data_IF_506157559000
#
_entry.id   IF_506157559000
#
_cell.length_a   1.000
_cell.length_b   1.000
_cell.length_c   1.000
_cell.angle_alpha   90.00
_cell.angle_beta   90.00
_cell.angle_gamma   90.00
#
_symmetry.space_group_name_H-M   'P 1'
#
loop_
_entity.id
_entity.type
_entity.pdbx_description
1 polymer ?
#
# COMPACT_ATOMS: atom_id res chain seq x y z
N UNK A 1 -1.48 -7.19 -10.63
CA UNK A 1 -0.42 -6.61 -11.49
C UNK A 1 -0.91 -6.18 -12.97
N UNK A 2 -0.77 -6.92 -14.22
CA UNK A 2 -1.71 -6.78 -15.44
C UNK A 2 -2.50 -5.90 -15.90
N UNK A 3 -3.35 -5.81 -14.59
CA UNK A 3 -4.20 -4.74 -14.50
C UNK A 3 -4.08 -3.12 -14.23
N UNK A 4 -2.90 -2.87 -13.51
CA UNK A 4 -2.38 -1.68 -13.14
C UNK A 4 -1.54 -1.32 -14.71
N UNK A 5 -0.95 -2.18 -15.01
CA UNK A 5 -0.21 -2.11 -16.09
C UNK A 5 -0.80 -1.79 -17.46
N UNK A 6 -2.10 -2.04 -17.50
CA UNK A 6 -3.34 -1.66 -18.56
C UNK A 6 -3.69 0.13 -18.42
N UNK A 7 -3.91 -0.15 -16.99
CA UNK A 7 -4.81 1.37 -16.65
C UNK A 7 -3.70 2.34 -16.99
N UNK A 8 -1.85 2.17 -16.49
CA UNK A 8 -0.90 3.18 -16.77
C UNK A 8 -1.11 3.12 -18.31
N UNK A 9 -0.68 2.24 -19.33
CA UNK A 9 -0.56 2.32 -20.40
C UNK A 9 -1.82 3.06 -21.13
N UNK A 10 -3.02 3.43 -20.73
CA UNK A 10 -4.44 3.86 -21.19
C UNK A 10 -4.39 5.37 -20.39
N UNK A 11 -3.34 5.66 -19.46
CA UNK A 11 -3.43 7.08 -19.09
C UNK A 11 -2.22 7.70 -20.06
N UNK A 12 -0.87 7.07 -20.27
CA UNK A 12 -0.59 7.67 -20.90
C UNK A 12 0.46 8.96 -21.22
N UNK A 13 0.36 9.22 -20.32
CA UNK A 13 0.61 10.79 -19.58
C UNK A 13 2.19 11.08 -19.11
N UNK A 14 2.91 11.61 -19.74
CA UNK A 14 4.75 11.77 -19.39
C UNK A 14 4.71 12.45 -17.67
N UNK A 15 3.57 12.99 -17.52
CA UNK A 15 3.65 13.67 -16.03
C UNK A 15 3.04 13.03 -14.86
N UNK A 16 2.37 11.81 -15.47
CA UNK A 16 2.15 10.50 -14.18
C UNK A 16 3.14 9.33 -14.24
N UNK A 17 3.07 8.81 -12.87
CA UNK A 17 3.64 8.26 -12.69
C UNK A 17 3.59 7.11 -11.56
N UNK A 18 3.50 5.58 -11.89
CA UNK A 18 3.01 4.89 -10.69
C UNK A 18 4.51 4.32 -9.97
N UNK A 19 4.46 4.45 -8.21
CA UNK A 19 5.55 3.45 -7.89
C UNK A 19 4.66 2.48 -6.75
N UNK A 20 5.02 1.15 -7.31
CA UNK A 20 4.07 0.15 -6.81
C UNK A 20 5.29 -0.39 -5.66
N UNK A 21 4.86 -0.51 -4.49
CA UNK A 21 5.72 -1.12 -3.64
C UNK A 21 5.66 -2.37 -2.97
N UNK A 22 6.08 -3.49 -3.07
CA UNK A 22 5.91 -5.15 -2.47
C UNK A 22 6.37 -5.16 -1.44
N UNK A 23 5.47 -5.04 -0.55
CA UNK A 23 5.49 -5.03 0.94
C UNK A 23 5.76 -6.58 1.46
N UNK A 24 6.94 -7.44 1.13
CA UNK A 24 7.24 -8.29 1.30
C UNK A 24 8.46 -8.69 1.70
N UNK A 25 8.63 -9.30 3.41
CA UNK A 25 9.76 -9.18 4.31
C UNK A 25 11.10 -10.58 3.44
N UNK A 26 10.63 -11.44 2.74
CA UNK A 26 11.31 -12.35 1.76
C UNK A 26 12.10 -11.33 0.54
N UNK A 27 11.48 -10.25 0.38
CA UNK A 27 12.72 -9.53 -0.44
C UNK A 27 12.06 -9.88 -2.09
N UNK A 28 13.44 -9.35 -2.77
CA UNK A 28 13.13 -9.32 -4.28
C UNK A 28 13.36 -10.81 -4.43
N UNK A 29 14.00 -11.93 -3.63
CA UNK A 29 13.62 -13.30 -4.19
C UNK A 29 11.93 -13.67 -3.84
N UNK A 30 10.93 -13.31 -2.90
CA UNK A 30 9.57 -13.44 -3.58
C UNK A 30 9.04 -12.80 -4.40
N UNK A 31 8.94 -10.96 -4.01
CA UNK A 31 8.79 -10.43 -5.15
C UNK A 31 8.94 -10.10 -6.27
N UNK A 32 10.47 -10.62 -6.34
CA UNK A 32 10.77 -10.44 -8.30
C UNK A 32 10.19 -11.22 -8.92
N UNK A 33 10.13 -12.33 -9.12
CA UNK A 33 8.65 -13.27 -9.87
C UNK A 33 7.93 -12.86 -10.45
N UNK A 34 6.88 -12.07 -9.16
CA UNK A 34 5.76 -11.60 -9.42
C UNK A 34 5.93 -10.39 -10.11
N UNK A 35 6.53 -9.67 -10.14
CA UNK A 35 7.01 -8.51 -10.92
C UNK A 35 7.44 -8.76 -12.15
N UNK A 36 8.32 -9.96 -12.83
CA UNK A 36 8.89 -10.45 -13.75
C UNK A 36 7.81 -10.67 -14.68
N UNK A 37 6.76 -11.65 -14.13
CA UNK A 37 5.64 -11.89 -14.53
C UNK A 37 5.07 -11.04 -15.15
N UNK A 38 4.72 -9.64 -13.96
CA UNK A 38 3.64 -8.97 -15.04
C UNK A 38 4.55 -7.99 -15.83
N UNK A 39 5.58 -7.90 -15.91
CA UNK A 39 6.26 -7.10 -16.64
C UNK A 39 6.09 -5.26 -16.90
N UNK A 40 5.45 -5.04 -15.52
CA UNK A 40 5.24 -3.54 -15.74
C UNK A 40 6.62 -2.39 -15.89
N UNK A 41 5.97 -1.42 -16.76
CA UNK A 41 6.72 -0.18 -16.86
C UNK A 41 7.02 0.67 -16.16
N UNK A 42 6.11 0.60 -14.81
CA UNK A 42 5.76 1.68 -14.06
C UNK A 42 7.10 1.86 -12.89
N UNK A 43 7.49 2.20 -12.25
CA UNK A 43 8.27 2.01 -11.20
C UNK A 43 7.79 0.82 -10.11
N UNK A 44 8.96 -0.13 -9.88
CA UNK A 44 8.80 -1.20 -8.66
C UNK A 44 9.75 -1.04 -7.64
N UNK A 45 9.09 -0.92 -6.48
CA UNK A 45 10.10 -1.18 -5.46
C UNK A 45 9.83 -2.47 -4.29
N UNK A 46 10.72 -2.78 -4.15
CA UNK A 46 10.66 -4.27 -2.89
C UNK A 46 10.77 -3.31 -1.49
N UNK A 47 9.63 -3.48 -0.71
CA UNK A 47 9.94 -2.67 0.46
C UNK A 47 9.94 -4.12 1.87
N UNK A 48 11.00 -4.91 1.91
CA UNK A 48 11.12 -6.00 3.18
C UNK A 48 11.01 -4.99 4.64
N UNK A 49 11.03 -3.63 4.58
CA UNK A 49 11.68 -3.60 6.11
C UNK A 49 10.02 -2.64 5.91
N UNK A 50 9.10 -2.81 5.44
CA UNK A 50 7.73 -1.51 5.79
C UNK A 50 7.96 -0.35 5.98
N UNK A 51 9.14 0.08 4.66
CA UNK A 51 9.54 1.87 5.32
C UNK A 51 7.55 2.63 4.51
N UNK A 52 8.07 1.93 3.15
CA UNK A 52 6.86 2.94 2.57
C UNK A 52 5.55 2.82 3.33
N UNK A 53 5.24 1.61 3.58
CA UNK A 53 3.86 1.33 4.38
C UNK A 53 3.83 2.53 5.52
N UNK A 54 5.13 2.29 6.12
CA UNK A 54 4.79 3.02 7.68
C UNK A 54 4.96 4.83 7.66
N UNK A 55 5.39 5.03 6.64
CA UNK A 55 6.04 6.50 6.33
C UNK A 55 4.62 6.67 6.14
N UNK A 56 3.22 6.24 4.67
CA UNK A 56 2.27 6.45 4.74
C UNK A 56 0.59 6.30 5.85
N UNK A 57 1.35 5.51 6.81
CA UNK A 57 0.28 5.03 7.74
C UNK A 57 -0.76 3.79 7.37
N UNK A 58 0.19 3.16 6.32
CA UNK A 58 -1.11 2.00 5.74
C UNK A 58 -0.51 0.99 6.52
N UNK A 59 -2.20 0.45 6.78
CA UNK A 59 -2.28 -0.63 7.70
C UNK A 59 -2.93 -1.81 7.29
N UNK A 60 -2.72 -1.73 5.94
CA UNK A 60 -3.66 -2.83 5.45
C UNK A 60 -2.82 -2.78 3.88
N UNK A 61 -2.88 -4.03 3.19
CA UNK A 61 -2.58 -4.24 1.76
C UNK A 61 -3.72 -4.79 1.08
N UNK A 62 -3.84 -4.31 -0.67
CA UNK A 62 -3.46 -2.72 -0.91
C UNK A 62 -4.20 -1.50 -0.61
N UNK A 63 -2.77 -0.55 -0.41
CA UNK A 63 -3.30 0.56 -0.23
C UNK A 63 -2.63 1.64 -1.29
N UNK A 64 -3.26 2.79 -1.52
CA UNK A 64 -3.07 3.95 -2.31
C UNK A 64 -2.73 5.35 -2.20
N UNK A 65 -1.86 6.06 -2.09
CA UNK A 65 -1.80 7.15 -1.93
C UNK A 65 -1.79 8.43 -3.29
N UNK A 66 -2.50 8.96 -3.54
CA UNK A 66 -2.35 10.07 -4.71
C UNK A 66 -1.38 11.37 -4.33
N UNK A 67 -0.40 11.55 -4.85
CA UNK A 67 0.66 12.53 -4.49
C UNK A 67 0.87 13.44 -5.89
N UNK A 68 0.61 14.92 -5.59
CA UNK A 68 0.27 16.00 -6.56
C UNK A 68 2.42 16.38 -6.31
N UNK A 69 2.14 17.60 -7.54
CA UNK A 69 3.45 17.77 -8.05
C UNK A 69 4.26 18.69 -7.14
N UNK A 70 3.34 19.18 -6.02
CA UNK A 70 4.13 19.88 -5.00
C UNK A 70 4.75 18.56 -3.81
N UNK A 71 4.25 17.96 -4.18
CA UNK A 71 4.31 16.53 -3.00
C UNK A 71 3.60 16.42 -1.26
N UNK A 72 2.18 16.64 -1.92
CA UNK A 72 1.37 16.78 -0.88
C UNK A 72 0.45 15.36 -1.20
N UNK A 73 -0.22 14.64 -0.40
CA UNK A 73 -1.38 13.78 -0.53
C UNK A 73 -2.52 14.33 -0.72
N UNK A 74 -2.92 14.30 -2.04
CA UNK A 74 -4.72 14.38 -2.61
C UNK A 74 -5.51 13.67 -2.61
N UNK A 75 -5.15 12.40 -2.23
CA UNK A 75 -5.66 11.34 -1.84
C UNK A 75 -5.34 10.08 -1.26
N UNK A 76 -5.84 9.49 -0.39
CA UNK A 76 -5.51 8.06 0.50
C UNK A 76 -6.59 7.44 0.56
N UNK A 77 -6.42 6.17 0.07
CA UNK A 77 -7.49 4.58 0.29
C UNK A 77 -6.72 3.48 0.65
N UNK A 78 -7.59 2.81 1.52
CA UNK A 78 -7.17 1.55 1.38
C UNK A 78 -7.84 0.62 0.81
N UNK A 79 -7.73 -0.84 0.41
CA UNK A 79 -8.34 -1.67 -0.44
C UNK A 79 -8.34 -1.01 -1.75
N UNK A 80 -7.24 -0.43 -2.19
CA UNK A 80 -7.50 -0.21 -3.65
C UNK A 80 -6.99 -1.92 -4.95
N UNK A 81 -8.37 -2.34 -4.90
CA UNK A 81 -7.92 -3.37 -5.19
C UNK A 81 -7.85 -3.22 -7.35
N UNK A 82 -7.36 -4.16 -7.56
CA UNK A 82 -7.06 -4.22 -8.77
C UNK A 82 -8.47 -5.21 -9.73
N UNK A 83 -9.20 -5.35 -9.10
CA UNK A 83 -10.66 -6.14 -9.89
C UNK A 83 -11.63 -5.42 -8.68
N UNK A 84 -13.08 -5.47 -9.69
CA UNK A 84 -14.19 -5.07 -9.17
C UNK A 84 -14.64 -6.08 -8.22
N UNK A 85 -15.21 -5.92 -7.14
CA UNK A 85 -15.73 -6.43 -6.28
C UNK A 85 -17.07 -6.14 -5.55
N UNK A 86 -18.21 -7.09 -6.12
CA UNK A 86 -19.42 -6.95 -5.85
C UNK A 86 -19.98 -7.66 -4.16
N UNK A 87 -20.85 -6.80 -3.59
CA UNK A 87 -21.27 -6.90 -2.09
C UNK A 87 -22.79 -6.84 -2.56
N UNK A 88 -24.18 -7.87 -1.86
CA UNK A 88 -25.08 -7.68 -2.02
C UNK A 88 -25.76 -7.76 -2.99
N UNK A 89 -27.64 -8.36 -3.26
CA UNK A 89 -28.14 -8.15 -3.61
C UNK A 89 -29.64 -7.48 -4.04
N UNK A 90 -30.17 -7.73 -4.95
CA UNK A 90 -31.36 -6.70 -5.27
C UNK A 90 -30.57 -5.35 -5.57
N UNK A 91 -31.72 -4.75 -5.27
CA UNK A 91 -31.61 -2.80 -4.83
C UNK A 91 -30.68 -2.68 -4.19
N UNK A 92 -29.97 -3.25 -3.45
CA UNK A 92 -28.85 -2.98 -2.75
C UNK A 92 -27.08 -3.27 -3.06
N UNK A 93 -26.38 -2.89 -4.33
CA UNK A 93 -25.26 -3.82 -5.07
C UNK A 93 -24.42 -2.29 -4.54
N UNK A 94 -23.60 -2.74 -4.01
CA UNK A 94 -22.21 -2.14 -3.67
C UNK A 94 -21.17 -2.61 -4.70
N UNK A 95 -20.83 -1.60 -4.88
CA UNK A 95 -19.21 -2.32 -6.34
C UNK A 95 -18.14 -1.21 -5.94
N UNK A 96 -17.28 -2.52 -5.62
CA UNK A 96 -15.52 -1.26 -5.06
C UNK A 96 -14.85 -2.43 -5.94
N UNK A 97 -13.76 -1.25 -6.02
CA UNK A 97 -12.60 -2.07 -6.62
C UNK A 97 -12.40 -0.96 -8.15
N UNK A 98 -11.78 -1.69 -9.12
CA UNK A 98 -10.98 -1.01 -10.31
C UNK A 98 -12.11 -0.06 -10.92
N UNK A 99 -13.22 -0.75 -11.09
CA UNK A 99 -14.47 -0.13 -11.98
C UNK A 99 -14.52 1.26 -11.60
N UNK A 100 -14.64 1.74 -10.19
CA UNK A 100 -14.50 3.26 -9.72
C UNK A 100 -13.34 3.65 -9.44
N UNK A 101 -12.05 2.85 -9.09
CA UNK A 101 -10.99 3.68 -8.86
C UNK A 101 -10.13 3.50 -10.27
N UNK A 102 -9.93 2.72 -10.88
CA UNK A 102 -9.64 3.48 -12.24
C UNK A 102 -10.02 4.90 -13.08
N UNK A 103 -11.20 4.96 -13.15
CA UNK A 103 -12.20 6.15 -13.67
C UNK A 103 -11.59 7.38 -13.15
N UNK A 104 -11.59 7.05 -11.82
CA UNK A 104 -11.08 8.36 -10.42
C UNK A 104 -10.01 9.09 -11.20
N UNK A 105 -8.68 8.22 -11.16
CA UNK A 105 -7.64 7.71 -11.35
C UNK A 105 -7.28 8.83 -12.54
N UNK A 106 -7.73 8.41 -13.77
CA UNK A 106 -7.92 8.88 -14.90
C UNK A 106 -8.32 10.31 -15.04
N UNK A 107 -9.35 10.67 -14.13
CA UNK A 107 -9.73 11.85 -14.13
C UNK A 107 -8.97 13.05 -13.54
N UNK A 108 -8.19 12.37 -12.44
CA UNK A 108 -7.01 13.33 -11.37
C UNK A 108 -6.43 13.26 -12.37
N UNK A 109 -5.65 12.72 -12.96
CA UNK A 109 -4.54 12.66 -14.10
C UNK A 109 -4.83 13.79 -15.30
N UNK A 110 -5.81 13.91 -15.58
CA UNK A 110 -6.44 14.60 -16.46
C UNK A 110 -6.76 16.03 -15.92
N UNK A 111 -7.44 16.19 -14.50
CA UNK A 111 -7.51 17.50 -14.55
C UNK A 111 -6.61 17.88 -13.13
N UNK A 112 -5.88 17.38 -13.26
CA UNK A 112 -5.13 17.68 -11.60
C UNK A 112 -6.01 18.29 -10.32
N UNK A 113 -5.50 19.87 -9.86
CA UNK A 113 -6.32 20.14 -8.83
C UNK A 113 -7.85 20.56 -8.89
N UNK A 114 -8.32 20.14 -10.25
CA UNK A 114 -9.66 20.41 -10.50
C UNK A 114 -10.45 19.31 -10.35
N UNK A 115 -10.18 17.47 -10.31
CA UNK A 115 -10.79 16.66 -10.03
C UNK A 115 -11.49 16.67 -8.94
N UNK A 116 -13.13 16.11 -8.92
CA UNK A 116 -13.58 15.79 -7.71
C UNK A 116 -13.16 14.98 -7.37
N UNK A 117 -12.55 13.95 -8.10
CA UNK A 117 -11.68 12.75 -7.28
C UNK A 117 -10.86 12.77 -5.99
N UNK A 118 -9.90 14.00 -5.75
CA UNK A 118 -9.29 14.88 -5.17
C UNK A 118 -9.80 14.78 -3.37
N UNK A 119 -9.61 14.38 -2.23
CA UNK A 119 -10.05 14.50 -0.84
C UNK A 119 -9.77 16.44 -0.31
N UNK A 120 -10.19 16.46 0.29
CA UNK A 120 -9.66 17.56 1.06
C UNK A 120 -8.87 17.35 2.57
N UNK A 121 -8.02 17.96 2.79
CA UNK A 121 -6.60 18.13 3.39
C UNK A 121 -6.98 17.57 4.84
N UNK A 122 -8.47 18.09 5.15
CA UNK A 122 -9.18 16.77 6.59
C UNK A 122 -9.89 15.77 6.38
N UNK A 123 -9.99 15.49 5.11
CA UNK A 123 -10.93 13.85 4.90
C UNK A 123 -9.40 13.44 4.52
N UNK A 124 -7.96 13.30 4.05
CA UNK A 124 -6.90 12.97 4.01
C UNK A 124 -6.36 12.50 5.39
N UNK A 125 -6.54 13.96 6.19
CA UNK A 125 -5.79 13.64 7.69
C UNK A 125 -6.97 12.77 8.37
N UNK A 126 -7.90 12.50 8.39
CA UNK A 126 -8.94 11.86 8.94
C UNK A 126 -8.73 10.21 8.19
N UNK A 127 -8.79 9.89 7.07
CA UNK A 127 -8.56 8.79 6.47
C UNK A 127 -6.96 7.98 6.62
N UNK A 128 -6.04 8.83 7.32
CA UNK A 128 -4.73 8.31 8.05
C UNK A 128 -4.82 7.83 9.23
N UNK A 129 -4.64 6.59 9.27
CA UNK A 129 -4.84 6.16 10.63
C UNK A 129 -4.09 6.61 12.11
N UNK A 130 -4.14 7.10 12.82
CA UNK A 130 -3.39 7.26 14.10
C UNK A 130 -2.78 6.25 14.91
N UNK A 131 -1.60 5.88 14.36
CA UNK A 131 -1.06 4.72 15.65
C UNK A 131 -1.43 5.22 16.77
N UNK A 132 -1.52 3.93 17.70
CA UNK A 132 -1.18 4.09 19.44
C UNK A 132 0.80 4.06 19.51
N UNK A 133 0.36 4.40 20.95
CA UNK A 133 1.81 4.10 21.10
C UNK A 133 2.52 2.48 21.16
N UNK A 134 2.02 1.96 21.38
CA UNK A 134 2.14 0.14 21.52
C UNK A 134 1.94 0.00 19.76
N UNK A 135 1.34 0.34 19.11
CA UNK A 135 1.55 0.16 17.60
C UNK A 135 2.65 0.40 16.90
N UNK A 136 3.17 1.97 17.19
CA UNK A 136 4.42 2.40 16.89
C UNK A 136 5.53 1.73 17.62
N UNK A 137 5.60 1.06 18.55
CA UNK A 137 6.59 0.34 19.14
C UNK A 137 6.33 -1.43 18.51
N UNK A 138 5.28 -1.86 18.49
CA UNK A 138 5.38 -2.86 17.46
C UNK A 138 5.89 -2.53 16.16
N UNK A 139 6.06 -1.79 15.32
CA UNK A 139 6.65 -1.73 14.32
C UNK A 139 8.04 -1.29 14.84
N UNK A 140 8.18 -0.59 15.85
CA UNK A 140 9.97 -0.40 15.71
C UNK A 140 10.67 -1.96 15.86
N UNK A 141 9.67 -2.98 16.79
CA UNK A 141 10.21 -4.17 16.98
C UNK A 141 10.30 -4.88 16.11
N UNK A 142 9.24 -4.92 14.92
CA UNK A 142 9.31 -5.93 13.89
C UNK A 142 10.58 -5.42 12.86
N UNK A 143 10.68 -4.81 12.69
CA UNK A 143 12.01 -3.86 12.13
C UNK A 143 13.52 -4.24 12.69
N UNK A 144 13.39 -4.42 14.74
CA UNK A 144 14.65 -4.53 14.58
C UNK A 144 14.45 -6.56 14.29
N UNK A 145 13.51 -7.25 14.17
CA UNK A 145 13.67 -8.58 13.96
C UNK A 145 13.54 -8.29 12.83
N UNK A 146 13.33 -7.85 11.41
CA UNK A 146 13.75 -8.05 10.18
C UNK A 146 15.11 -7.68 9.93
N UNK A 147 15.88 -6.70 10.57
CA UNK A 147 17.21 -6.39 10.86
C UNK A 147 17.98 -7.79 11.74
N UNK A 148 17.50 -7.99 12.59
CA UNK A 148 18.61 -9.41 12.99
C UNK A 148 18.88 -10.76 12.19
N UNK A 149 17.37 -10.97 11.63
CA UNK A 149 17.16 -11.90 10.58
C UNK A 149 17.68 -11.94 9.43
N UNK A 150 18.35 -10.86 9.02
CA UNK A 150 19.08 -10.37 7.81
C UNK A 150 20.49 -10.52 8.40
N UNK A 151 20.93 -10.10 9.08
CA UNK A 151 22.20 -10.63 10.20
C UNK A 151 22.35 -12.13 10.24
N UNK A 152 21.30 -13.35 10.40
CA UNK A 152 21.39 -14.51 10.71
C UNK A 152 21.37 -14.91 12.21
N UNK A 153 21.06 -13.61 13.13
CA UNK A 153 20.69 -13.81 14.55
C UNK A 153 19.13 -13.78 14.71
N UNK A 154 19.18 -15.18 14.51
CA UNK A 154 17.92 -16.07 15.24
C UNK A 154 17.01 -15.96 16.01
N UNK A 155 18.04 -15.59 17.22
CA UNK A 155 17.30 -15.66 18.32
C UNK A 155 16.73 -14.32 18.88
N UNK A 156 17.57 -13.21 18.37
CA UNK A 156 16.98 -11.88 18.43
C UNK A 156 15.91 -11.35 17.78
N UNK A 157 16.14 -12.32 16.15
CA UNK A 157 15.16 -11.83 15.64
C UNK A 157 13.62 -12.36 16.43
N UNK A 158 13.80 -13.70 16.57
CA UNK A 158 12.64 -14.32 17.50
C UNK A 158 11.59 -12.98 18.27
N UNK A 159 13.05 -13.06 19.33
CA UNK A 159 12.55 -11.68 20.35
C UNK A 159 12.28 -10.52 20.05
N UNK A 160 12.20 -10.22 19.22
CA UNK A 160 11.52 -9.04 18.74
C UNK A 160 10.18 -9.00 17.69
N UNK A 161 9.96 -10.14 17.20
CA UNK A 161 9.03 -10.69 16.21
C UNK A 161 7.92 -10.62 17.57
N UNK A 162 8.00 -11.56 18.41
CA UNK A 162 7.09 -11.72 19.20
C UNK A 162 6.97 -10.69 20.38
N UNK A 163 7.56 -9.51 20.89
CA UNK A 163 7.27 -8.74 20.95
C UNK A 163 6.23 -7.47 20.15
N UNK A 164 6.72 -7.79 18.97
CA UNK A 164 6.05 -7.08 18.04
C UNK A 164 4.23 -7.12 17.92
N UNK A 165 4.39 -8.65 17.70
CA UNK A 165 3.36 -9.22 17.62
C UNK A 165 2.27 -9.45 19.00
N UNK A 166 2.81 -8.99 20.21
CA UNK A 166 2.18 -8.84 21.49
C UNK A 166 2.21 -7.83 21.88
N UNK A 167 2.37 -6.28 21.05
CA UNK A 167 2.38 -5.05 21.35
C UNK A 167 0.88 -5.26 20.22
N UNK A 168 0.89 -5.40 19.00
CA UNK A 168 0.00 -5.22 18.10
C UNK A 168 -0.51 -6.68 17.42
N UNK A 169 -1.40 -7.21 17.89
CA UNK A 169 -2.04 -8.85 17.49
C UNK A 169 -2.86 -8.59 16.31
N UNK A 170 -3.71 -8.01 16.30
CA UNK A 170 -4.11 -8.15 15.30
C UNK A 170 -3.06 -7.01 13.56
N UNK A 171 -2.30 -6.82 13.72
CA UNK A 171 -1.81 -6.08 12.70
C UNK A 171 -1.34 -7.73 11.33
N UNK A 172 -2.09 -7.07 10.35
CA UNK A 172 -2.35 -7.72 9.10
C UNK A 172 -1.32 -7.96 8.76
N UNK A 173 -0.21 -7.25 8.73
CA UNK A 173 1.28 -7.08 8.24
C UNK A 173 2.02 -8.18 8.62
N UNK A 174 1.78 -8.09 10.21
CA UNK A 174 2.47 -9.50 11.01
C UNK A 174 2.05 -10.50 10.63
N UNK A 175 0.70 -10.72 10.87
CA UNK A 175 0.11 -12.19 10.53
C UNK A 175 0.89 -12.92 9.27
N UNK A 176 1.06 -11.96 8.57
CA UNK A 176 1.49 -12.00 6.56
C UNK A 176 2.67 -12.44 6.51
N UNK A 177 3.77 -12.40 7.43
CA UNK A 177 4.75 -12.28 7.21
C UNK A 177 5.71 -13.47 7.92
N UNK A 178 4.24 -14.25 8.30
CA UNK A 178 4.60 -15.53 9.65
C UNK A 178 5.24 -16.79 8.56
#
# INVERSE_FOLDING_TARGET
MPVWQRIYEEINDPNFVIVCAAQDTGGEAVAGPIFDQANPTYIQVVDPDHIISSAFNFVNVPSAAWVDEEGRIVRIDEGTYSKTHVLGAGDQVISFGNDVYAPALKDWVAKGANSEHIQSAAAVTGNIRQHSADQLQADAAFRLANLFRSHGQKEKAEQYWEQARALNPDSVNFIRQN
#
